data_IF_887161289099
#
_entry.id   IF_887161289099
#
_cell.length_a   1.000
_cell.length_b   1.000
_cell.length_c   1.000
_cell.angle_alpha   90.00
_cell.angle_beta   90.00
_cell.angle_gamma   90.00
#
_symmetry.space_group_name_H-M   'P 1'
#
loop_
_entity.id
_entity.type
_entity.pdbx_description
1 polymer ?
#
# COMPACT_ATOMS: atom_id res chain seq x y z
N UNK A 1 -28.81 9.68 -3.77
CA UNK A 1 -29.08 8.30 -4.17
C UNK A 1 -27.98 8.01 -5.09
N UNK A 2 -26.96 7.26 -4.44
CA UNK A 2 -25.78 6.18 -4.97
C UNK A 2 -25.59 5.62 -3.50
N UNK A 3 -25.57 4.95 -3.20
CA UNK A 3 -25.17 3.79 -2.27
C UNK A 3 -24.23 2.92 -2.86
N UNK A 4 -22.75 3.01 -2.28
CA UNK A 4 -22.33 2.12 -2.81
C UNK A 4 -21.97 1.32 -1.31
N UNK A 5 -22.84 0.16 -1.42
CA UNK A 5 -22.31 -0.65 -0.51
C UNK A 5 -21.27 -1.58 -0.57
N UNK A 6 -19.95 -1.22 0.39
CA UNK A 6 -18.66 -2.02 0.12
C UNK A 6 -19.39 -3.16 0.82
N UNK A 7 -20.18 -4.15 0.28
CA UNK A 7 -20.27 -5.61 0.67
C UNK A 7 -19.27 -6.27 0.89
N UNK A 8 -18.44 -5.87 2.56
CA UNK A 8 -17.04 -6.99 3.00
C UNK A 8 -16.66 -8.41 2.97
N UNK A 9 -18.09 -9.03 1.99
CA UNK A 9 -17.84 -10.30 1.55
C UNK A 9 -16.71 -10.96 1.14
N UNK A 10 -15.99 -10.50 0.47
CA UNK A 10 -14.89 -10.75 -0.24
C UNK A 10 -13.60 -10.89 0.63
N UNK A 11 -13.40 -10.56 1.73
CA UNK A 11 -12.56 -10.59 3.01
C UNK A 11 -12.49 -11.82 3.09
N UNK A 12 -12.31 -12.65 2.46
CA UNK A 12 -12.41 -14.38 2.23
C UNK A 12 -10.86 -14.61 3.30
N UNK A 13 -11.17 -15.61 4.16
CA UNK A 13 -10.51 -16.23 5.61
C UNK A 13 -9.12 -16.83 4.87
N UNK A 14 -8.28 -16.10 4.38
CA UNK A 14 -7.49 -16.57 3.96
C UNK A 14 -5.81 -15.69 4.55
N UNK A 15 -5.27 -16.24 5.46
CA UNK A 15 -4.36 -15.64 5.96
C UNK A 15 -2.95 -15.44 5.43
N UNK A 16 -2.81 -15.86 3.92
CA UNK A 16 -1.83 -16.21 3.07
C UNK A 16 -1.39 -14.90 2.32
N UNK A 17 -2.34 -13.57 2.51
CA UNK A 17 -1.96 -12.97 1.67
C UNK A 17 -2.27 -11.58 1.98
N UNK A 18 -1.24 -10.28 1.58
CA UNK A 18 -0.99 -9.15 2.65
C UNK A 18 -2.08 -8.24 1.74
N UNK A 19 -2.59 -7.30 2.72
CA UNK A 19 -3.63 -6.31 2.41
C UNK A 19 -3.14 -5.10 1.56
N UNK A 20 -3.56 -4.83 0.40
CA UNK A 20 -2.91 -3.36 -0.38
C UNK A 20 -4.09 -2.46 -0.61
N UNK A 21 -3.87 -1.59 -0.86
CA UNK A 21 -5.01 -0.36 -1.55
C UNK A 21 -3.95 0.28 -2.65
N UNK A 22 -4.73 -0.10 -3.83
CA UNK A 22 -4.58 0.54 -5.06
C UNK A 22 -5.56 1.69 -5.03
N UNK A 23 -4.50 3.10 -5.79
CA UNK A 23 -5.46 4.22 -5.78
C UNK A 23 -5.01 4.50 -7.52
N UNK A 24 -6.34 4.71 -8.16
CA UNK A 24 -5.64 5.19 -9.53
C UNK A 24 -6.69 6.57 -9.32
N UNK A 25 -6.15 7.42 -9.81
CA UNK A 25 -6.12 9.08 -10.19
C UNK A 25 -6.22 8.84 -12.24
N UNK A 26 -7.57 9.24 -12.35
CA UNK A 26 -7.98 9.53 -13.87
C UNK A 26 -7.77 10.72 -14.58
N UNK A 27 -7.55 10.94 -15.92
CA UNK A 27 -7.90 12.11 -16.50
C UNK A 27 -8.46 13.03 -15.66
N UNK A 28 -9.78 12.66 -15.68
CA UNK A 28 -10.66 13.82 -14.71
C UNK A 28 -10.54 14.10 -13.17
N UNK A 29 -9.49 13.78 -13.03
CA UNK A 29 -9.32 13.74 -11.13
C UNK A 29 -9.94 13.34 -9.88
N UNK A 30 -10.63 11.96 -10.46
CA UNK A 30 -11.74 11.11 -9.58
C UNK A 30 -10.56 9.56 -9.35
N UNK A 31 -10.54 9.90 -7.94
CA UNK A 31 -9.96 9.10 -7.15
C UNK A 31 -10.76 7.83 -6.60
N UNK A 32 -10.14 6.19 -8.02
CA UNK A 32 -10.76 4.90 -7.52
C UNK A 32 -9.41 4.34 -6.88
N UNK A 33 -10.66 4.15 -4.90
CA UNK A 33 -10.20 3.11 -4.47
C UNK A 33 -10.56 1.57 -4.64
N UNK A 34 -9.25 0.68 -4.58
CA UNK A 34 -9.70 -0.64 -5.12
C UNK A 34 -8.79 -1.65 -3.98
N UNK A 35 -9.53 -2.05 -3.06
CA UNK A 35 -8.56 -2.98 -2.01
C UNK A 35 -8.49 -4.31 -2.79
N UNK A 36 -7.42 -5.35 -2.17
CA UNK A 36 -6.72 -5.87 -3.16
C UNK A 36 -5.47 -6.81 -2.15
N UNK A 37 -4.91 -7.89 -2.88
CA UNK A 37 -3.72 -8.95 -2.64
C UNK A 37 -2.85 -8.78 -3.24
N UNK A 38 -1.96 -9.06 -2.76
CA UNK A 38 -0.50 -9.44 -3.35
C UNK A 38 -0.43 -10.34 -4.87
N UNK A 39 -1.47 -11.08 -4.78
CA UNK A 39 -1.81 -11.92 -6.40
C UNK A 39 -2.00 -10.58 -7.43
N UNK A 40 -2.20 -9.63 -6.97
CA UNK A 40 -2.66 -8.32 -7.89
C UNK A 40 -1.27 -8.28 -9.25
N UNK A 41 -0.43 -7.92 -7.89
CA UNK A 41 1.10 -7.73 -8.61
C UNK A 41 1.76 -8.85 -9.34
N UNK A 42 1.65 -10.12 -8.69
CA UNK A 42 1.92 -11.35 -9.19
C UNK A 42 1.67 -12.13 -10.37
N UNK A 43 0.21 -11.53 -10.68
CA UNK A 43 -0.25 -12.13 -12.07
C UNK A 43 0.20 -11.03 -13.07
N UNK A 44 0.86 -10.01 -13.41
CA UNK A 44 1.02 -9.08 -13.82
C UNK A 44 -0.10 -8.23 -14.37
N UNK A 45 -0.96 -8.13 -13.94
CA UNK A 45 -2.66 -7.45 -14.05
C UNK A 45 -1.86 -5.96 -14.58
N UNK A 46 -1.41 -5.64 -15.67
CA UNK A 46 -1.48 -4.01 -16.14
C UNK A 46 -2.39 -3.54 -15.70
N UNK A 47 -2.84 -2.69 -14.85
CA UNK A 47 -3.55 -1.54 -14.65
C UNK A 47 -3.10 -0.58 -15.21
N UNK A 48 -3.52 0.37 -16.99
CA UNK A 48 -2.68 1.04 -16.66
C UNK A 48 -2.39 2.69 -15.93
N UNK A 49 -1.94 2.90 -15.47
CA UNK A 49 -1.40 4.59 -15.04
C UNK A 49 -2.01 4.06 -13.70
N UNK A 50 -1.55 3.14 -12.30
CA UNK A 50 -1.59 2.90 -10.84
C UNK A 50 -1.19 4.43 -10.39
N UNK A 51 -0.95 4.87 -9.86
CA UNK A 51 -0.49 6.51 -9.86
C UNK A 51 -0.08 6.31 -8.08
N UNK A 52 -0.74 5.41 -7.37
CA UNK A 52 -0.05 5.17 -6.15
C UNK A 52 -0.38 3.95 -5.78
N UNK A 53 0.30 3.19 -4.90
CA UNK A 53 0.07 2.33 -3.67
C UNK A 53 0.09 2.44 -2.30
N UNK A 54 -1.14 2.19 -1.73
CA UNK A 54 -0.37 1.98 -0.02
C UNK A 54 -0.24 0.40 0.53
N UNK A 55 0.54 0.18 0.92
CA UNK A 55 1.23 -1.24 1.75
C UNK A 55 -0.18 -1.10 3.20
N UNK A 56 -1.21 -1.46 3.53
CA UNK A 56 -1.95 -1.72 4.44
C UNK A 56 -1.13 -2.31 5.78
N UNK A 57 -0.95 -3.58 5.30
CA UNK A 57 0.46 -4.28 6.14
C UNK A 57 1.64 -4.79 5.25
N UNK A 58 2.40 -4.56 5.91
CA UNK A 58 4.35 -4.33 5.69
C UNK A 58 4.12 -6.01 4.85
N UNK A 59 4.84 -6.32 3.52
CA UNK A 59 5.00 -7.61 3.08
C UNK A 59 6.35 -8.20 4.13
N UNK A 60 5.52 -9.82 4.81
CA UNK A 60 6.64 -10.60 5.47
C UNK A 60 6.42 -12.11 4.68
N UNK A 61 7.36 -12.85 4.97
CA UNK A 61 7.13 -14.25 4.87
C UNK A 61 6.03 -15.23 5.79
N UNK A 62 6.06 -16.48 5.39
CA UNK A 62 5.27 -17.00 6.89
C UNK A 62 5.73 -17.43 7.65
N UNK A 63 7.39 -17.18 8.02
CA UNK A 63 8.04 -17.39 9.73
C UNK A 63 8.03 -15.44 9.79
N UNK A 64 7.32 -14.78 9.83
CA UNK A 64 7.15 -13.66 9.93
C UNK A 64 8.61 -12.68 9.98
N UNK A 65 9.39 -12.85 8.40
CA UNK A 65 10.44 -12.40 8.21
C UNK A 65 10.33 -11.61 7.32
N UNK A 66 10.60 -9.55 7.14
CA UNK A 66 10.48 -9.33 5.81
C UNK A 66 10.50 -10.02 4.35
N UNK A 67 9.69 -9.90 3.29
CA UNK A 67 9.34 -10.73 1.87
C UNK A 67 10.12 -9.47 0.97
N UNK A 68 11.10 -9.07 0.79
CA UNK A 68 11.88 -8.02 -0.13
C UNK A 68 10.90 -8.55 -1.46
N UNK A 69 11.15 -9.33 -1.97
CA UNK A 69 10.82 -9.75 -3.04
C UNK A 69 9.63 -9.48 -3.67
N UNK A 70 8.38 -9.91 -2.37
CA UNK A 70 7.15 -9.35 -2.81
C UNK A 70 6.86 -7.95 -2.69
N UNK A 71 7.79 -6.82 -1.70
CA UNK A 71 7.73 -5.51 -1.49
C UNK A 71 8.29 -5.11 -3.06
N UNK A 72 9.03 -5.88 -3.29
CA UNK A 72 9.79 -4.69 -4.33
C UNK A 72 9.06 -4.71 -5.91
N UNK A 73 7.98 -6.02 -6.58
CA UNK A 73 7.07 -6.12 -7.00
C UNK A 73 5.81 -5.07 -7.08
N UNK A 74 5.21 -4.78 -5.46
CA UNK A 74 4.77 -3.72 -5.47
C UNK A 74 5.07 -2.38 -5.50
N UNK A 75 6.24 -1.87 -5.67
CA UNK A 75 6.76 -0.64 -5.84
C UNK A 75 7.51 -0.16 -7.47
N UNK A 76 7.65 -1.66 -8.29
CA UNK A 76 8.07 -1.83 -9.38
C UNK A 76 7.52 -1.50 -9.95
N UNK A 77 5.91 -1.01 -10.05
CA UNK A 77 4.72 -0.89 -10.71
C UNK A 77 4.03 0.65 -11.23
N UNK A 78 4.30 1.15 -9.61
CA UNK A 78 4.09 2.29 -9.25
C UNK A 78 5.00 3.54 -9.10
N UNK A 79 4.03 4.88 -9.42
CA UNK A 79 4.97 5.82 -9.55
C UNK A 79 5.25 6.59 -8.03
N UNK A 80 4.47 6.46 -7.35
CA UNK A 80 4.65 6.47 -6.05
C UNK A 80 3.73 5.28 -4.88
N UNK A 81 4.48 5.10 -4.08
CA UNK A 81 4.29 4.66 -2.75
C UNK A 81 4.35 4.61 -1.20
N UNK A 82 3.31 4.18 -0.02
CA UNK A 82 2.99 5.05 1.02
C UNK A 82 3.04 3.43 1.85
N UNK A 83 3.65 3.22 2.23
CA UNK A 83 3.66 2.19 4.04
C UNK A 83 2.83 2.91 5.10
N UNK A 84 1.66 2.01 5.36
CA UNK A 84 1.46 2.49 6.69
C UNK A 84 1.79 1.79 7.64
N UNK A 85 2.43 2.11 8.91
CA UNK A 85 2.81 1.72 10.00
C UNK A 85 2.28 1.55 10.85
N UNK A 86 1.74 0.41 11.01
CA UNK A 86 0.66 0.95 12.91
C UNK A 86 0.95 -0.03 13.91
N UNK A 87 2.08 -0.40 13.86
CA UNK A 87 2.77 -1.53 14.95
C UNK A 87 4.76 -1.14 14.92
N UNK A 88 5.26 -1.54 15.79
CA UNK A 88 6.83 -1.45 16.58
C UNK A 88 7.22 -2.80 15.46
N UNK A 89 6.54 -3.93 15.47
CA UNK A 89 6.94 -5.01 14.00
C UNK A 89 6.97 -4.51 12.77
N UNK A 90 5.69 -3.69 12.42
CA UNK A 90 5.82 -3.16 11.32
C UNK A 90 6.77 -2.33 11.25
N UNK A 91 7.43 -1.26 11.96
CA UNK A 91 8.51 -0.16 11.70
C UNK A 91 10.04 -1.21 11.58
N UNK A 92 10.02 -2.07 12.28
CA UNK A 92 11.06 -3.07 11.78
C UNK A 92 11.45 -3.79 10.87
N UNK A 93 10.39 -3.93 9.83
CA UNK A 93 9.95 -4.77 9.04
C UNK A 93 10.77 -3.73 7.42
N UNK A 94 9.88 -2.75 8.17
CA UNK A 94 10.23 -1.58 7.36
C UNK A 94 11.85 -0.82 7.00
N UNK A 95 12.08 -0.99 8.32
CA UNK A 95 13.40 -0.85 8.60
C UNK A 95 14.58 -2.17 7.88
N UNK A 96 14.17 -3.28 8.11
CA UNK A 96 14.93 -4.14 7.50
C UNK A 96 15.00 -4.21 5.68
N UNK A 97 13.42 -3.14 5.26
CA UNK A 97 13.69 -3.52 4.08
C UNK A 97 13.77 -2.15 3.04
N UNK A 98 14.12 -0.92 4.03
CA UNK A 98 15.30 0.35 3.89
C UNK A 98 16.50 0.11 3.72
N UNK A 99 16.90 -1.25 4.96
CA UNK A 99 18.05 -1.70 4.97
C UNK A 99 18.54 -2.57 3.89
N UNK A 100 18.38 -3.62 3.26
CA UNK A 100 17.95 -4.61 2.34
C UNK A 100 18.52 -3.23 0.51
N UNK A 101 17.65 -2.75 0.89
CA UNK A 101 17.78 -2.04 -0.58
C UNK A 101 18.57 -0.72 -0.92
N UNK A 102 19.12 -0.12 0.07
CA UNK A 102 19.84 0.87 0.73
C UNK A 102 19.04 2.41 0.00
N UNK A 103 18.23 2.03 0.06
CA UNK A 103 16.62 2.93 -0.31
C UNK A 103 15.86 3.99 0.88
N UNK A 104 16.74 4.86 0.98
CA UNK A 104 15.93 5.82 2.11
C UNK A 104 14.38 5.71 2.12
N UNK A 105 13.90 5.35 3.40
CA UNK A 105 12.26 5.36 3.34
C UNK A 105 11.80 6.79 4.25
N UNK A 106 11.36 7.73 3.03
CA UNK A 106 10.82 9.08 4.59
C UNK A 106 9.63 8.95 5.28
N UNK A 107 9.76 9.16 6.09
CA UNK A 107 8.79 9.14 7.51
C UNK A 107 7.77 10.38 7.54
N UNK A 108 6.73 10.02 7.17
CA UNK A 108 5.63 11.02 7.49
C UNK A 108 4.66 10.52 8.34
N UNK A 109 4.26 11.89 9.47
CA UNK A 109 3.56 11.45 10.37
C UNK A 109 2.14 11.82 10.56
N UNK A 110 0.70 11.52 10.94
CA UNK A 110 -0.14 11.89 10.39
C UNK A 110 -0.61 13.40 10.66
N UNK A 111 -0.13 13.67 12.12
CA UNK A 111 0.41 15.08 12.28
C UNK A 111 0.92 16.38 11.50
N UNK A 112 2.26 15.86 10.78
CA UNK A 112 2.30 16.97 9.80
C UNK A 112 1.44 16.43 8.31
N UNK A 113 0.76 15.80 8.06
CA UNK A 113 -0.54 15.25 7.21
C UNK A 113 -1.60 16.40 7.43
N UNK A 114 -1.97 16.66 8.70
CA UNK A 114 -3.06 17.93 9.01
C UNK A 114 -2.71 19.09 9.32
N UNK A 115 -1.07 19.32 9.59
CA UNK A 115 -0.78 20.65 8.93
C UNK A 115 -1.35 21.00 7.64
N UNK A 116 -0.70 20.09 7.07
CA UNK A 116 -0.80 20.38 5.73
C UNK A 116 -1.89 21.16 4.59
N UNK A 117 -2.97 19.86 5.18
CA UNK A 117 -4.80 20.84 5.18
C UNK A 117 -4.90 22.04 5.49
N UNK A 118 -4.19 22.65 6.72
CA UNK A 118 -4.75 23.71 6.96
C UNK A 118 -3.85 25.09 6.70
N UNK A 119 -2.83 25.05 6.14
CA UNK A 119 -1.97 26.07 5.35
C UNK A 119 -3.22 26.34 4.05
N UNK A 120 -4.13 25.95 3.63
CA UNK A 120 -4.96 26.25 2.69
C UNK A 120 -6.22 26.61 2.80
N UNK A 121 -6.45 27.04 3.84
CA UNK A 121 -7.55 28.14 4.30
C UNK A 121 -7.10 29.50 4.77
#
# INVERSE_FOLDING_TARGET
MYSTIFESKLLTRSTMYHKLIIVKIDELHTLTLKGSTDIFFALGIDIDDVSLVINYDMPVTTDFKPDYETYLHRIGRCSYTFNLIGSEKDFNIMKAIEEYFRYPIDGITIEAISNLESDHE
#
